data_IF_313257718300
#
_entry.id   IF_313257718300
#
_cell.length_a   1.000
_cell.length_b   1.000
_cell.length_c   1.000
_cell.angle_alpha   90.00
_cell.angle_beta   90.00
_cell.angle_gamma   90.00
#
_symmetry.space_group_name_H-M   'P 1'
#
loop_
_entity.id
_entity.type
_entity.pdbx_description
1 polymer ?
#
# COMPACT_ATOMS: atom_id res chain seq x y z
N UNK A 1 14.00 4.54 -24.73
CA UNK A 1 15.47 4.16 -24.83
C UNK A 1 16.21 3.48 -23.69
N UNK A 2 15.28 3.26 -22.60
CA UNK A 2 16.24 2.18 -21.90
C UNK A 2 14.63 1.26 -21.12
N UNK A 3 14.49 0.42 -21.93
CA UNK A 3 12.84 -0.68 -21.92
C UNK A 3 13.08 -1.17 -20.45
N UNK A 4 14.41 -1.59 -20.05
CA UNK A 4 14.47 -2.78 -19.09
C UNK A 4 15.29 -1.68 -17.50
N UNK A 5 14.73 -0.67 -17.56
CA UNK A 5 14.93 0.30 -16.82
C UNK A 5 13.77 0.28 -15.80
N UNK A 6 13.67 -0.50 -14.23
CA UNK A 6 13.23 -0.80 -13.94
C UNK A 6 12.50 0.69 -13.37
N UNK A 7 13.38 1.33 -12.83
CA UNK A 7 13.13 2.92 -12.18
C UNK A 7 12.73 3.77 -13.62
N UNK A 8 12.86 3.86 -14.58
CA UNK A 8 12.27 4.93 -16.04
C UNK A 8 10.99 4.27 -15.82
N UNK A 9 10.67 2.82 -15.75
CA UNK A 9 9.61 2.24 -15.69
C UNK A 9 8.37 3.09 -14.45
N UNK A 10 8.84 2.59 -13.79
CA UNK A 10 8.17 2.84 -12.41
C UNK A 10 7.52 4.24 -12.56
N UNK A 11 8.88 5.54 -12.45
CA UNK A 11 8.68 6.92 -12.62
C UNK A 11 7.45 7.17 -13.59
N UNK A 12 7.81 6.37 -14.97
CA UNK A 12 6.60 6.51 -16.21
C UNK A 12 5.32 6.19 -15.65
N UNK A 13 4.91 5.41 -14.83
CA UNK A 13 3.89 4.78 -14.69
C UNK A 13 3.22 5.48 -13.54
N UNK A 14 4.24 5.78 -12.23
CA UNK A 14 3.25 7.12 -11.72
C UNK A 14 3.21 8.74 -12.45
N UNK A 15 3.41 8.90 -13.08
CA UNK A 15 3.50 9.82 -14.13
C UNK A 15 1.71 9.80 -14.80
N UNK A 16 1.93 8.70 -15.88
CA UNK A 16 0.16 7.83 -16.26
C UNK A 16 -0.78 8.10 -15.38
N UNK A 17 -0.58 7.63 -13.73
CA UNK A 17 -1.45 7.20 -13.18
C UNK A 17 -2.02 8.85 -12.30
N UNK A 18 -0.77 9.46 -11.97
CA UNK A 18 -0.92 11.24 -11.73
C UNK A 18 -1.94 11.82 -12.88
N UNK A 19 -1.72 11.44 -14.31
CA UNK A 19 -2.00 12.48 -15.39
C UNK A 19 -3.52 11.54 -15.76
N UNK A 20 -3.91 10.49 -15.31
CA UNK A 20 -5.58 10.28 -15.46
C UNK A 20 -6.63 10.62 -14.72
N UNK A 21 -7.45 11.21 -14.75
CA UNK A 21 -8.94 11.15 -14.28
C UNK A 21 -9.45 10.40 -13.32
N UNK A 22 -9.33 9.59 -14.16
CA UNK A 22 -10.58 8.07 -13.42
C UNK A 22 -8.84 6.88 -13.95
N UNK A 23 -9.23 6.41 -13.50
CA UNK A 23 -8.25 5.00 -13.23
C UNK A 23 -9.20 3.73 -14.05
N UNK A 24 -10.01 3.81 -13.17
CA UNK A 24 -10.80 2.10 -13.37
C UNK A 24 -12.50 2.75 -13.67
N UNK A 25 -13.25 1.85 -14.36
CA UNK A 25 -14.64 1.68 -14.47
C UNK A 25 -15.00 0.94 -13.53
N UNK A 26 -16.60 1.21 -13.24
CA UNK A 26 -16.84 0.50 -12.33
C UNK A 26 -17.01 -1.43 -12.43
N UNK A 27 -16.66 -1.71 -13.66
CA UNK A 27 -16.00 -2.64 -13.68
C UNK A 27 -15.13 -3.30 -14.02
N UNK A 28 -14.19 -2.29 -13.39
CA UNK A 28 -12.58 -2.45 -13.38
C UNK A 28 -11.49 -2.61 -14.84
N UNK A 29 -12.33 -2.08 -15.51
CA UNK A 29 -11.54 -2.13 -16.86
C UNK A 29 -10.81 -0.61 -17.06
N UNK A 30 -9.85 -0.52 -17.03
CA UNK A 30 -9.18 0.89 -17.56
C UNK A 30 -9.97 1.67 -18.28
N UNK A 31 -10.41 2.90 -17.12
CA UNK A 31 -10.90 4.38 -17.96
C UNK A 31 -10.00 5.28 -18.74
N UNK A 32 -8.35 4.88 -18.49
CA UNK A 32 -7.98 6.20 -19.57
C UNK A 32 -6.80 5.26 -20.20
N UNK A 33 -6.48 5.42 -21.34
CA UNK A 33 -5.36 4.92 -21.54
C UNK A 33 -3.75 4.77 -20.96
N UNK A 34 -3.68 6.11 -20.19
CA UNK A 34 -2.61 6.11 -19.57
C UNK A 34 -2.53 5.41 -18.55
N UNK A 35 -3.39 4.61 -17.80
CA UNK A 35 -3.92 3.47 -16.98
C UNK A 35 -3.21 2.53 -17.60
N UNK A 36 -3.93 1.75 -18.60
CA UNK A 36 -3.20 0.62 -19.46
C UNK A 36 -1.83 0.81 -19.70
N UNK A 37 -1.19 2.36 -20.15
CA UNK A 37 0.00 2.13 -20.09
C UNK A 37 0.59 1.76 -19.19
N UNK A 38 0.22 2.55 -17.97
CA UNK A 38 1.49 2.18 -16.39
C UNK A 38 0.88 0.65 -16.33
N UNK A 39 0.02 -0.05 -16.88
CA UNK A 39 -0.04 -1.70 -16.42
C UNK A 39 0.85 -2.17 -16.74
N UNK A 40 1.15 -1.83 -18.51
CA UNK A 40 1.82 -3.04 -19.16
C UNK A 40 3.24 -2.67 -18.90
N UNK A 41 3.80 -0.67 -18.15
CA UNK A 41 4.86 -0.86 -18.00
C UNK A 41 5.05 -1.26 -16.72
N UNK A 42 4.40 -1.67 -15.71
CA UNK A 42 5.28 -1.87 -14.17
C UNK A 42 4.77 -3.76 -14.78
N UNK A 43 3.64 -4.18 -14.85
CA UNK A 43 3.98 -5.44 -14.90
C UNK A 43 5.39 -5.98 -16.23
N UNK A 44 5.95 -5.47 -17.26
CA UNK A 44 7.51 -5.39 -17.62
C UNK A 44 8.56 -5.41 -16.51
N UNK A 45 8.27 -3.80 -15.73
CA UNK A 45 9.60 -3.92 -15.04
C UNK A 45 9.78 -5.16 -13.50
N UNK A 46 8.10 -5.45 -13.14
CA UNK A 46 8.33 -6.55 -12.13
C UNK A 46 8.61 -8.20 -12.91
N UNK A 47 8.55 -8.02 -14.18
CA UNK A 47 9.25 -9.36 -15.00
C UNK A 47 10.89 -9.12 -14.63
N UNK A 48 11.35 -7.71 -14.97
CA UNK A 48 12.55 -7.89 -15.42
C UNK A 48 13.43 -8.06 -13.57
N UNK A 49 12.90 -7.19 -12.64
CA UNK A 49 13.34 -7.29 -11.29
C UNK A 49 11.83 -7.28 -10.14
N UNK A 50 11.69 -8.76 -10.08
CA UNK A 50 10.28 -8.85 -9.68
C UNK A 50 10.41 -8.17 -7.78
N UNK A 51 11.02 -7.84 -7.61
CA UNK A 51 11.73 -7.48 -6.24
C UNK A 51 11.82 -6.01 -6.05
N UNK A 52 11.48 -5.44 -6.78
CA UNK A 52 11.47 -3.89 -6.68
C UNK A 52 10.86 -3.82 -6.19
N UNK A 53 10.97 -2.60 -4.62
CA UNK A 53 9.91 -1.86 -3.77
C UNK A 53 9.05 -1.18 -4.58
N UNK A 54 9.86 -0.13 -5.40
CA UNK A 54 8.56 0.95 -6.14
C UNK A 54 8.05 0.22 -6.91
N UNK A 55 8.43 -0.59 -7.78
CA UNK A 55 7.42 -0.93 -8.97
C UNK A 55 6.12 -2.07 -8.09
N UNK A 56 6.52 -2.32 -7.06
CA UNK A 56 5.35 -3.55 -6.25
C UNK A 56 4.61 -2.67 -5.56
N UNK A 57 5.34 -1.22 -4.69
CA UNK A 57 4.25 -0.18 -4.21
C UNK A 57 3.22 0.24 -5.32
N UNK A 58 3.68 0.38 -6.53
CA UNK A 58 2.89 1.15 -7.96
C UNK A 58 1.67 0.52 -8.07
N UNK A 59 2.18 -0.57 -8.46
CA UNK A 59 1.59 -2.17 -8.98
C UNK A 59 0.29 -2.32 -8.48
N UNK A 60 0.80 -2.66 -6.79
CA UNK A 60 -0.60 -2.47 -5.68
C UNK A 60 -1.29 -1.92 -6.00
N UNK A 61 -0.69 -0.17 -5.81
CA UNK A 61 -1.96 0.68 -5.99
C UNK A 61 -3.18 1.06 -7.11
N UNK A 62 -2.56 0.47 -8.30
CA UNK A 62 -2.63 0.47 -9.91
C UNK A 62 -3.86 -0.99 -9.92
N UNK A 63 -3.69 -2.22 -9.07
CA UNK A 63 -4.64 -3.26 -9.43
C UNK A 63 -5.74 -3.07 -7.91
N UNK A 64 -5.38 -2.43 -7.43
CA UNK A 64 -6.05 -2.66 -6.05
C UNK A 64 -7.65 -2.37 -6.53
N UNK A 65 -8.10 -1.62 -7.63
CA UNK A 65 -9.39 -1.13 -7.97
C UNK A 65 -9.45 -1.44 -9.43
N UNK A 66 -8.73 -2.68 -10.13
CA UNK A 66 -8.77 -3.46 -11.28
C UNK A 66 -9.92 -4.28 -11.22
N UNK A 67 -10.45 -5.24 -12.47
CA UNK A 67 -11.29 -6.09 -12.41
C UNK A 67 -10.29 -7.31 -11.88
N UNK A 68 -9.03 -7.36 -11.85
CA UNK A 68 -8.09 -8.50 -11.27
C UNK A 68 -6.81 -8.06 -9.93
N UNK A 69 -7.22 -7.95 -9.06
CA UNK A 69 -6.65 -7.35 -8.16
C UNK A 69 -5.65 -8.44 -7.17
N UNK A 70 -6.16 -9.83 -7.54
CA UNK A 70 -5.08 -11.04 -7.13
C UNK A 70 -3.58 -11.06 -7.81
N UNK A 71 -3.71 -9.93 -8.83
CA UNK A 71 -2.18 -10.04 -9.83
C UNK A 71 -1.01 -9.70 -8.80
N UNK A 72 -1.66 -8.71 -7.54
CA UNK A 72 -0.40 -8.14 -6.69
C UNK A 72 -0.18 -8.88 -5.79
N UNK A 73 -0.75 -10.39 -5.24
CA UNK A 73 -0.60 -10.95 -4.23
C UNK A 73 0.62 -11.67 -3.86
N UNK A 74 1.31 -11.77 -5.04
CA UNK A 74 2.52 -12.48 -4.90
C UNK A 74 3.86 -11.10 -4.75
N UNK A 75 3.94 -10.18 -5.30
CA UNK A 75 4.31 -9.18 -5.17
C UNK A 75 4.01 -8.26 -3.81
N UNK A 76 2.80 -8.46 -3.31
CA UNK A 76 2.62 -7.87 -1.49
C UNK A 76 3.22 -8.62 -0.60
N UNK A 77 2.66 -9.92 -0.84
CA UNK A 77 3.74 -11.02 0.02
C UNK A 77 4.95 -10.81 0.65
N UNK A 78 5.76 -10.54 -0.36
CA UNK A 78 7.15 -10.02 -0.24
C UNK A 78 7.57 -8.55 0.41
N UNK A 79 6.91 -7.31 -0.24
CA UNK A 79 6.95 -6.40 -0.12
C UNK A 79 7.42 -6.35 1.08
N UNK A 80 6.74 -6.42 2.44
CA UNK A 80 7.82 -6.06 4.17
C UNK A 80 8.94 -6.61 4.16
N UNK A 81 9.16 -7.75 3.81
CA UNK A 81 10.63 -8.41 3.61
C UNK A 81 11.65 -7.31 2.82
N UNK A 82 11.23 -6.76 1.39
CA UNK A 82 11.77 -5.96 0.95
C UNK A 82 12.36 -4.84 1.79
N UNK A 83 11.70 -4.21 2.61
CA UNK A 83 11.74 -2.82 2.87
C UNK A 83 11.20 -2.79 4.62
N UNK A 84 11.72 -3.57 5.47
CA UNK A 84 10.97 -4.31 6.70
C UNK A 84 11.00 -2.90 7.31
N UNK A 85 11.87 -1.69 7.45
CA UNK A 85 11.54 -0.45 8.00
C UNK A 85 11.10 0.86 7.49
N UNK A 86 10.48 0.32 5.81
CA UNK A 86 9.14 1.46 6.00
C UNK A 86 7.62 0.61 6.08
N UNK A 87 7.58 1.37 6.91
CA UNK A 87 6.04 1.06 7.34
C UNK A 87 5.13 1.57 6.32
N UNK A 88 5.20 2.38 5.44
CA UNK A 88 4.11 2.50 4.47
C UNK A 88 4.20 1.43 3.30
N UNK A 89 5.69 1.14 3.07
CA UNK A 89 5.57 -0.26 2.34
C UNK A 89 5.45 -1.91 3.16
N UNK A 90 5.30 -1.61 4.27
CA UNK A 90 4.65 -3.04 5.18
C UNK A 90 3.31 -2.72 5.09
N UNK A 91 2.55 -1.55 5.07
CA UNK A 91 1.15 -1.42 5.21
C UNK A 91 0.25 -1.70 3.77
N UNK A 92 1.53 -1.55 2.44
CA UNK A 92 0.47 -1.64 0.93
C UNK A 92 0.43 -2.80 0.88
N UNK A 93 0.96 -3.94 1.31
CA UNK A 93 0.15 -5.10 0.96
C UNK A 93 -1.33 -5.23 1.37
N UNK A 94 -1.85 -4.78 2.33
CA UNK A 94 -3.08 -4.71 2.84
C UNK A 94 -4.10 -4.32 2.33
N UNK A 95 -3.71 -3.23 1.11
CA UNK A 95 -4.69 -2.76 0.12
C UNK A 95 -5.12 -3.83 -1.13
N UNK A 96 -4.34 -4.80 -1.05
CA UNK A 96 -4.87 -5.98 -1.79
C UNK A 96 -5.52 -7.06 -0.79
N UNK A 97 -4.93 -7.15 -0.26
CA UNK A 97 -5.46 -8.15 0.72
C UNK A 97 -6.89 -7.91 1.37
N UNK A 98 -7.29 -6.74 1.62
CA UNK A 98 -8.41 -5.88 1.72
C UNK A 98 -9.11 -6.76 0.82
N UNK A 99 -9.29 -5.98 -0.88
CA UNK A 99 -10.04 -6.06 -2.05
C UNK A 99 -10.01 -8.08 -1.86
N UNK A 100 -9.67 -8.60 -1.62
CA UNK A 100 -9.10 -10.12 -1.72
C UNK A 100 -10.04 -10.93 -0.84
N UNK A 101 -10.45 -10.11 0.17
CA UNK A 101 -11.17 -11.45 1.26
C UNK A 101 -10.00 -11.52 2.43
N UNK A 102 -8.72 -11.29 2.14
CA UNK A 102 -7.71 -11.75 3.55
C UNK A 102 -7.58 -10.61 4.50
N UNK A 103 -8.92 -10.35 5.15
CA UNK A 103 -8.34 -9.39 6.20
C UNK A 103 -8.23 -9.27 7.35
N UNK A 104 -7.65 -11.15 7.76
CA UNK A 104 -6.52 -11.21 8.68
C UNK A 104 -5.12 -10.22 8.27
N UNK A 105 -5.05 -10.75 7.06
CA UNK A 105 -3.81 -10.61 6.65
C UNK A 105 -2.98 -8.82 6.47
N UNK A 106 -4.43 -8.02 6.04
CA UNK A 106 -4.75 -6.80 5.88
C UNK A 106 -4.52 -5.78 7.03
N UNK A 107 -5.03 -6.74 8.48
CA UNK A 107 -4.92 -5.48 9.97
C UNK A 107 -3.87 -5.99 10.06
N UNK A 108 -3.06 -7.21 10.16
CA UNK A 108 -1.66 -7.48 10.84
C UNK A 108 -0.52 -6.88 10.20
N UNK A 109 -0.73 -6.23 8.96
CA UNK A 109 0.07 -5.37 7.84
C UNK A 109 0.03 -3.97 8.24
N UNK A 110 -1.13 -3.58 8.82
CA UNK A 110 -1.35 -2.16 9.63
C UNK A 110 -1.02 -2.44 11.01
N UNK A 111 -1.26 -3.39 11.57
CA UNK A 111 -0.57 -3.31 13.25
C UNK A 111 0.99 -3.46 13.31
N UNK A 112 1.36 -4.23 12.02
CA UNK A 112 2.76 -4.00 11.72
C UNK A 112 3.47 -2.39 11.37
N UNK A 113 2.93 -1.91 10.56
CA UNK A 113 2.97 -0.29 10.16
C UNK A 113 3.36 0.37 11.01
N UNK A 114 1.89 0.26 11.83
CA UNK A 114 1.69 1.39 13.07
C UNK A 114 2.81 1.28 14.06
N UNK A 115 3.40 -0.61 14.49
CA UNK A 115 4.38 -0.33 15.56
C UNK A 115 5.97 -0.01 14.80
N UNK A 116 6.20 0.19 13.35
CA UNK A 116 7.32 0.68 12.68
C UNK A 116 7.03 2.65 13.35
N UNK A 117 5.93 2.91 12.47
CA UNK A 117 5.57 4.13 12.75
C UNK A 117 5.93 5.00 14.27
N UNK A 118 5.41 4.10 14.88
CA UNK A 118 5.94 4.79 16.72
C UNK A 118 7.72 4.52 17.30
N UNK A 119 7.83 3.45 16.53
CA UNK A 119 9.42 3.26 16.56
C UNK A 119 10.39 4.22 15.83
N UNK A 120 9.93 4.55 14.88
CA UNK A 120 10.29 6.08 14.27
C UNK A 120 10.09 7.18 14.50
N UNK A 121 9.18 7.10 15.19
CA UNK A 121 8.86 8.65 16.32
C UNK A 121 9.81 8.94 17.32
N UNK A 122 9.85 7.42 18.36
CA UNK A 122 10.48 6.96 19.26
C UNK A 122 12.11 7.56 19.30
N UNK A 123 12.63 7.21 18.12
CA UNK A 123 14.17 6.59 17.48
C UNK A 123 15.14 8.40 17.22
N UNK A 124 14.18 8.81 16.10
CA UNK A 124 13.99 9.77 15.13
C UNK A 124 13.87 11.27 15.24
N UNK A 125 12.59 11.24 15.99
CA UNK A 125 11.62 12.73 16.09
C UNK A 125 11.33 13.50 14.94
N UNK A 126 10.68 12.97 13.97
CA UNK A 126 10.57 13.76 13.01
C UNK A 126 9.86 14.99 13.41
N UNK A 127 9.48 16.07 12.51
CA UNK A 127 8.88 17.62 12.27
C UNK A 127 7.53 16.93 13.19
N UNK A 128 7.24 17.41 14.15
CA UNK A 128 5.51 17.62 14.79
C UNK A 128 5.31 16.00 15.28
N UNK A 129 6.35 15.36 14.98
CA UNK A 129 6.14 13.55 16.25
C UNK A 129 5.29 12.80 15.15
N UNK A 130 4.79 12.01 15.70
CA UNK A 130 3.71 10.77 15.31
C UNK A 130 2.92 11.15 14.27
N UNK A 131 2.21 12.36 14.90
CA UNK A 131 1.02 13.24 14.63
C UNK A 131 1.40 14.09 13.00
N UNK A 132 2.38 13.88 12.93
CA UNK A 132 3.08 14.83 11.78
C UNK A 132 3.66 13.44 10.85
N UNK A 133 3.38 12.37 10.90
CA UNK A 133 3.52 11.37 10.11
C UNK A 133 2.49 11.45 9.07
N UNK A 134 2.22 12.14 7.77
CA UNK A 134 0.83 11.68 7.25
C UNK A 134 -0.23 10.25 7.12
N UNK A 135 1.34 9.19 6.97
CA UNK A 135 0.26 8.05 6.51
C UNK A 135 0.47 7.15 8.41
N UNK A 136 0.43 7.68 9.06
CA UNK A 136 -0.12 7.10 10.52
C UNK A 136 -1.33 7.01 10.85
N UNK A 137 -2.30 8.03 10.57
CA UNK A 137 -3.62 7.93 10.82
C UNK A 137 -4.34 7.01 9.78
N UNK A 138 -4.35 6.70 8.65
CA UNK A 138 -4.07 6.14 7.26
C UNK A 138 -3.81 4.29 7.34
N UNK A 139 -2.82 4.17 8.52
CA UNK A 139 -2.50 2.77 8.39
C UNK A 139 -3.37 2.21 9.59
N UNK A 140 -3.56 2.99 10.90
CA UNK A 140 -4.33 3.03 11.79
C UNK A 140 -6.06 2.50 10.88
N UNK A 141 -6.53 3.18 10.34
CA UNK A 141 -7.66 3.48 10.02
C UNK A 141 -7.56 2.50 9.05
N UNK A 142 -6.88 1.68 8.35
CA UNK A 142 -6.84 0.20 7.53
C UNK A 142 -6.90 -0.93 8.03
N UNK A 143 -5.44 -1.12 9.18
CA UNK A 143 -5.85 -1.68 10.51
C UNK A 143 -7.04 -2.03 10.90
N UNK A 144 -8.27 -1.13 11.20
CA UNK A 144 -9.27 -1.12 12.12
C UNK A 144 -10.63 -1.87 11.70
N UNK A 145 -10.05 -1.34 9.68
CA UNK A 145 -10.92 -1.80 8.92
C UNK A 145 -10.83 -3.73 8.69
N UNK A 146 -9.46 -3.56 8.64
CA UNK A 146 -9.15 -5.46 8.49
C UNK A 146 -9.59 -6.15 9.83
N UNK A 147 -9.89 -4.91 10.70
CA UNK A 147 -10.05 -5.25 12.25
C UNK A 147 -11.45 -6.37 12.19
N UNK A 148 -11.92 -5.53 11.89
CA UNK A 148 -13.60 -5.14 11.95
C UNK A 148 -14.03 -6.31 10.77
N UNK A 149 -13.65 -6.48 10.13
CA UNK A 149 -13.74 -7.47 8.63
C UNK A 149 -13.45 -8.93 8.67
N UNK A 150 -12.34 -8.91 9.45
CA UNK A 150 -11.71 -10.48 9.92
C UNK A 150 -12.28 -10.68 11.66
N UNK A 151 -12.69 -9.83 12.18
CA UNK A 151 -13.58 -10.51 13.16
C UNK A 151 -12.43 -10.20 14.65
N UNK A 152 -11.57 -9.44 14.03
CA UNK A 152 -10.14 -9.22 15.21
C UNK A 152 -10.66 -8.12 15.97
N UNK A 153 -11.28 -7.95 17.18
CA UNK A 153 -11.52 -7.98 18.33
C UNK A 153 -10.13 -6.85 18.75
N UNK A 154 -9.66 -7.77 19.27
CA UNK A 154 -8.69 -7.52 20.20
C UNK A 154 -7.62 -6.33 19.59
N UNK A 155 -7.19 -6.47 18.39
CA UNK A 155 -6.11 -5.63 17.70
C UNK A 155 -6.99 -4.34 16.98
N UNK A 156 -8.36 -4.15 16.57
CA UNK A 156 -9.66 -3.29 16.76
C UNK A 156 -9.28 -2.57 17.48
N UNK A 157 -10.06 -2.90 18.87
CA UNK A 157 -9.54 -2.19 20.29
C UNK A 157 -8.12 -1.36 20.23
N UNK A 158 -7.33 -2.20 20.47
CA UNK A 158 -6.15 -1.47 20.33
C UNK A 158 -5.32 -0.50 19.33
N UNK A 159 -6.22 -0.63 17.72
CA UNK A 159 -5.50 0.29 16.89
C UNK A 159 -6.86 1.46 17.50
N UNK A 160 -7.61 1.58 17.86
CA UNK A 160 -8.84 2.73 18.08
C UNK A 160 -8.16 3.28 19.38
N UNK A 161 -7.90 2.52 20.15
CA UNK A 161 -6.91 3.18 21.74
C UNK A 161 -5.65 4.15 21.01
N UNK A 162 -4.36 3.46 19.95
CA UNK A 162 -3.91 4.19 19.65
C UNK A 162 -4.09 5.63 18.55
N UNK A 163 -5.38 5.31 18.09
CA UNK A 163 -5.92 6.53 17.25
C UNK A 163 -5.94 7.34 18.42
N UNK A 164 -6.80 7.51 19.25
CA UNK A 164 -7.45 8.55 20.04
C UNK A 164 -6.12 9.02 21.23
N UNK A 165 -5.46 8.43 21.55
CA UNK A 165 -3.88 8.24 22.12
C UNK A 165 -3.66 9.73 21.18
N UNK A 166 -3.58 9.36 20.03
CA UNK A 166 -2.48 10.20 19.45
C UNK A 166 -3.24 11.54 18.76
N UNK A 167 -4.69 10.93 18.17
CA UNK A 167 -5.46 12.06 17.89
C UNK A 167 -6.50 12.68 18.86
N UNK A 168 -6.24 13.28 20.31
CA UNK A 168 -7.12 13.51 20.94
C UNK A 168 -8.01 14.79 20.79
N UNK A 169 -9.22 15.48 20.92
CA UNK A 169 -9.98 15.87 20.12
C UNK A 169 -9.68 17.45 20.62
#
# INVERSE_FOLDING_TARGET
RHPDDVTVAAITSDACMLGADDWWTPEGEAADPGITRAMGLLEHALSVNPNDPGAIHLYIHLTEWSDDPHKAIPFGERLAALAPGASHLVHMPSHTFYRVGRYKDAMMSNVQAVALDKAYDRLVGPPGGIKGMRLHAHNIHFGMGGALMAGGVEEGIKLADWFLETYPD
#
